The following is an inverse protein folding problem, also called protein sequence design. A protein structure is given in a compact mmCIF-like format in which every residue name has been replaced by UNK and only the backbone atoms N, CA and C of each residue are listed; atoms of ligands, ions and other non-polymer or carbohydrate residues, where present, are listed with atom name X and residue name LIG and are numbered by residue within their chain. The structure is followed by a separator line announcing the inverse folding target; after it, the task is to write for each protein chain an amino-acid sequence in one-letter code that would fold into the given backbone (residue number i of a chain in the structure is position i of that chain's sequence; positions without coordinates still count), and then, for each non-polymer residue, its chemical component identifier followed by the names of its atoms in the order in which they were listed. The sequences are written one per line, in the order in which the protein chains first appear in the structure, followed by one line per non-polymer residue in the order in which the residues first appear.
data_IF_882877110074
#
_entry.id   IF_882877110074
#
_cell.length_a   1.000
_cell.length_b   1.000
_cell.length_c   1.000
_cell.angle_alpha   90.00
_cell.angle_beta   90.00
_cell.angle_gamma   90.00
#
_symmetry.space_group_name_H-M   'P 1'
#
loop_
_entity.id
_entity.type
_entity.pdbx_description
1 polymer ?
#
# COMPACT_ATOMS: atom_id res chain seq x y z
N UNK A 1 1.03 0.73 3.34
CA UNK A 1 -0.15 -0.65 2.80
C UNK A 1 0.54 -1.55 2.59
N UNK A 2 1.83 -1.86 2.57
CA UNK A 2 2.70 -3.05 2.23
C UNK A 2 2.49 -4.18 3.45
N UNK A 3 2.85 -3.40 4.68
CA UNK A 3 2.81 -4.47 6.16
C UNK A 3 1.42 -5.15 6.28
N UNK A 4 0.19 -4.06 6.27
CA UNK A 4 -1.08 -4.32 6.24
C UNK A 4 -1.90 -5.29 5.19
N UNK A 5 -1.40 -5.60 4.31
CA UNK A 5 -1.10 -6.49 3.46
C UNK A 5 -0.99 -7.81 3.90
N UNK A 6 0.40 -7.95 3.79
CA UNK A 6 1.04 -8.99 4.43
C UNK A 6 0.90 -9.68 5.47
N UNK A 7 -0.19 -8.72 6.30
CA UNK A 7 -0.47 -9.17 8.04
C UNK A 7 -2.24 -10.14 7.72
N UNK A 8 -2.59 -9.26 7.01
CA UNK A 8 -3.76 -10.22 6.31
C UNK A 8 -3.58 -11.44 5.47
N UNK A 9 -3.09 -10.95 4.51
CA UNK A 9 -2.54 -12.71 3.66
C UNK A 9 -1.99 -13.60 4.59
N UNK A 10 -1.36 -13.42 5.45
CA UNK A 10 -0.77 -14.41 6.17
C UNK A 10 -1.36 -14.87 7.52
N UNK A 11 -2.20 -13.85 8.44
CA UNK A 11 -3.55 -14.26 9.09
C UNK A 11 -4.48 -14.94 8.78
N UNK A 12 -5.00 -14.67 6.96
CA UNK A 12 -5.84 -15.18 6.43
C UNK A 12 -5.32 -16.41 5.94
N UNK A 13 -4.59 -17.08 5.82
CA UNK A 13 -3.75 -18.12 5.54
C UNK A 13 -3.88 -18.63 3.80
N UNK A 14 -4.23 -16.73 3.55
CA UNK A 14 -3.64 -16.70 1.98
C UNK A 14 -2.31 -16.83 1.57
N UNK A 15 -1.40 -16.43 2.39
CA UNK A 15 0.38 -17.13 1.85
C UNK A 15 0.15 -18.07 2.83
N UNK A 16 0.83 -18.66 2.59
CA UNK A 16 1.83 -20.37 3.42
C UNK A 16 3.00 -20.42 2.65
N UNK A 17 4.21 -20.31 3.98
CA UNK A 17 5.70 -20.90 3.56
C UNK A 17 5.73 -22.22 2.25
N UNK A 18 4.61 -23.21 2.86
CA UNK A 18 4.86 -24.56 2.26
C UNK A 18 4.21 -24.22 0.66
N UNK A 19 3.30 -23.19 0.07
CA UNK A 19 2.72 -23.14 -0.35
C UNK A 19 3.38 -22.08 -1.86
N UNK A 20 3.71 -21.14 -1.02
CA UNK A 20 3.86 -19.51 -2.05
C UNK A 20 5.43 -19.28 -2.13
N UNK A 21 6.26 -20.50 -1.53
CA UNK A 21 7.73 -19.57 -1.18
C UNK A 21 8.60 -20.79 -2.18
N UNK A 22 9.31 -20.97 -2.66
CA UNK A 22 10.56 -21.60 -3.12
C UNK A 22 11.37 -22.75 -2.18
N UNK A 23 10.90 -23.58 -2.00
CA UNK A 23 11.45 -24.48 -1.62
C UNK A 23 13.02 -24.84 -2.20
N UNK A 24 13.72 -24.85 -2.83
CA UNK A 24 15.04 -24.48 -3.71
C UNK A 24 15.99 -23.23 -3.25
N UNK A 25 15.24 -22.39 -2.56
CA UNK A 25 15.85 -21.15 -2.64
C UNK A 25 15.25 -20.63 -0.65
N UNK A 26 15.31 -21.45 -0.36
CA UNK A 26 15.30 -21.75 1.36
C UNK A 26 13.85 -21.37 1.97
N UNK A 27 12.92 -21.27 1.49
CA UNK A 27 11.40 -20.01 0.81
C UNK A 27 11.92 -18.90 1.24
N UNK A 28 12.78 -18.26 0.58
CA UNK A 28 13.30 -16.74 0.86
C UNK A 28 12.36 -16.06 -0.51
N UNK A 29 12.19 -16.45 -1.73
CA UNK A 29 11.66 -16.33 -2.85
C UNK A 29 10.23 -16.95 -3.14
N UNK A 30 9.49 -15.52 -3.42
CA UNK A 30 7.93 -16.44 -3.41
C UNK A 30 7.92 -16.81 -4.75
N UNK A 31 7.28 -17.94 -5.05
CA UNK A 31 6.90 -18.58 -6.28
C UNK A 31 5.19 -17.63 -7.17
N UNK A 32 5.30 -18.17 -8.37
CA UNK A 32 4.58 -17.52 -9.15
C UNK A 32 3.30 -16.88 -8.29
N UNK A 33 2.18 -18.03 -7.73
CA UNK A 33 1.57 -18.44 -7.05
C UNK A 33 1.33 -17.54 -5.98
N UNK A 34 2.34 -17.09 -5.21
CA UNK A 34 2.64 -16.31 -4.08
C UNK A 34 2.58 -14.74 -4.38
N UNK A 35 3.23 -14.65 -5.74
CA UNK A 35 3.72 -13.51 -6.45
C UNK A 35 2.11 -12.58 -6.27
N UNK A 36 1.39 -13.92 -7.29
CA UNK A 36 0.72 -13.05 -8.14
C UNK A 36 -1.04 -12.84 -6.72
N UNK A 37 -0.93 -13.54 -5.62
CA UNK A 37 -1.99 -13.38 -4.57
C UNK A 37 -1.66 -12.24 -3.87
N UNK A 38 -0.50 -11.68 -3.76
CA UNK A 38 0.42 -10.51 -3.03
C UNK A 38 0.16 -9.33 -3.75
N UNK A 39 0.69 -9.63 -5.34
CA UNK A 39 0.39 -8.50 -6.64
C UNK A 39 -1.27 -7.88 -6.07
N UNK A 40 -1.91 -8.97 -6.52
CA UNK A 40 -3.30 -8.18 -6.59
C UNK A 40 -4.10 -8.25 -5.51
N UNK A 41 -3.58 -8.19 -4.08
CA UNK A 41 -4.33 -7.82 -2.96
C UNK A 41 -3.66 -6.46 -2.55
N UNK A 42 -2.46 -6.37 -3.19
CA UNK A 42 -1.70 -5.28 -2.65
C UNK A 42 -2.03 -4.00 -3.96
N UNK A 43 -2.46 -3.90 -5.19
CA UNK A 43 -3.34 -3.80 -5.99
C UNK A 43 -4.86 -2.97 -5.86
N UNK A 44 -5.07 -4.32 -4.97
CA UNK A 44 -6.67 -4.06 -4.80
C UNK A 44 -6.41 -2.74 -3.53
N UNK A 45 -5.76 -3.05 -2.20
CA UNK A 45 -5.67 -2.43 -1.42
C UNK A 45 -5.16 -0.52 -1.84
N UNK A 46 -4.36 -0.82 -2.63
CA UNK A 46 -4.36 0.73 -3.60
C UNK A 46 -5.36 1.50 -3.79
N UNK A 47 -6.19 1.04 -4.87
CA UNK A 47 -7.35 1.51 -5.05
C UNK A 47 -8.81 1.48 -4.16
N UNK A 48 -8.48 0.75 -2.77
CA UNK A 48 -9.14 0.73 -1.71
C UNK A 48 -9.13 2.79 -1.22
N UNK A 49 -10.96 3.05 -1.42
CA UNK A 49 -11.44 4.27 -0.89
C UNK A 49 -11.30 4.38 0.34
N UNK A 50 -10.94 5.73 0.71
CA UNK A 50 -11.51 6.34 2.27
C UNK A 50 -11.71 7.93 1.91
N UNK A 51 -12.18 8.37 3.27
CA UNK A 51 -12.79 9.26 3.55
C UNK A 51 -11.37 10.67 3.76
N UNK A 52 -11.09 11.49 2.83
CA UNK A 52 -10.26 12.02 2.94
C UNK A 52 -10.55 13.69 4.20
N UNK A 53 -9.80 13.55 5.08
CA UNK A 53 -9.99 14.39 6.04
C UNK A 53 -10.11 16.44 5.98
N UNK A 54 -9.26 16.20 4.52
CA UNK A 54 -9.40 17.85 4.38
C UNK A 54 -10.58 18.07 3.13
N UNK A 55 -9.95 16.81 2.45
CA UNK A 55 -10.91 16.88 0.98
C UNK A 55 -12.16 16.92 1.17
N UNK A 56 -12.35 16.82 2.18
CA UNK A 56 -14.02 16.47 2.49
C UNK A 56 -14.81 15.12 1.42
N UNK A 57 -14.34 14.41 0.58
CA UNK A 57 -14.53 13.47 -0.74
C UNK A 57 -13.68 11.76 -0.29
N UNK A 58 -14.27 10.98 -0.83
CA UNK A 58 -13.74 9.67 -1.13
C UNK A 58 -12.63 9.96 -2.29
N UNK A 59 -11.53 9.35 -1.32
CA UNK A 59 -10.02 8.93 -2.52
C UNK A 59 -9.72 7.74 -2.17
N UNK A 60 -8.90 7.40 -3.24
CA UNK A 60 -8.12 6.03 -3.10
C UNK A 60 -6.33 5.88 -2.47
N UNK A 61 -5.90 5.30 -1.85
CA UNK A 61 -4.71 5.02 -1.31
C UNK A 61 -3.65 5.66 -2.64
N UNK A 62 -3.93 5.24 -3.63
CA UNK A 62 -3.12 5.33 -5.13
C UNK A 62 -3.41 7.14 -5.43
N UNK A 63 -4.14 7.28 -5.37
CA UNK A 63 -4.81 9.20 -4.94
C UNK A 63 -4.06 10.05 -4.12
N UNK A 64 -3.83 9.37 -3.10
CA UNK A 64 -3.07 9.81 -1.95
C UNK A 64 -1.82 10.18 -1.89
N UNK A 65 -1.04 9.16 -2.50
CA UNK A 65 -0.03 8.92 -3.15
C UNK A 65 0.50 10.13 -4.13
N UNK A 66 -0.27 10.48 -5.21
CA UNK A 66 -0.41 11.48 -6.22
C UNK A 66 -0.54 12.27 -5.60
N UNK A 67 -1.23 13.06 -4.49
CA UNK A 67 -1.41 14.51 -3.53
C UNK A 67 -0.14 14.46 -2.87
N UNK A 68 0.59 13.35 -2.46
CA UNK A 68 1.41 13.88 -2.27
C UNK A 68 3.11 14.35 -2.78
N UNK A 69 3.00 13.71 -3.89
CA UNK A 69 3.67 14.14 -4.97
C UNK A 69 3.45 15.41 -5.51
N UNK A 70 1.88 15.95 -5.60
CA UNK A 70 1.63 17.54 -5.68
C UNK A 70 2.31 18.35 -4.49
N UNK A 71 2.20 17.77 -3.65
CA UNK A 71 2.72 18.68 -2.19
C UNK A 71 4.37 19.01 -2.23
N UNK A 72 4.71 18.29 -3.00
CA UNK A 72 6.47 17.85 -3.30
C UNK A 72 6.70 18.67 -4.36
N UNK A 73 6.01 19.00 -5.64
CA UNK A 73 5.94 20.39 -6.63
C UNK A 73 5.95 21.42 -6.08
N UNK A 74 4.97 21.94 -4.87
CA UNK A 74 4.97 22.89 -4.58
C UNK A 74 5.64 23.62 -3.45
N UNK A 75 6.68 22.41 -2.65
CA UNK A 75 7.43 22.55 -2.05
C UNK A 75 8.45 22.71 -2.57
N UNK A 76 9.06 22.62 -4.17
CA UNK A 76 10.20 22.93 -4.81
C UNK A 76 10.18 24.23 -5.21
N UNK A 77 8.43 24.60 -6.08
CA UNK A 77 8.02 25.79 -6.65
C UNK A 77 7.74 26.33 -5.86
N UNK A 78 7.55 26.27 -4.51
CA UNK A 78 6.72 27.39 -4.09
C UNK A 78 7.42 27.71 -2.54
N UNK A 79 8.09 27.10 -2.56
CA UNK A 79 8.87 27.33 -1.00
C UNK A 79 7.87 26.64 0.00
N UNK A 80 6.49 25.81 -0.03
CA UNK A 80 5.46 25.17 0.84
C UNK A 80 6.30 24.61 1.31
N UNK A 81 6.13 23.84 3.27
CA UNK A 81 6.13 23.48 3.87
C UNK A 81 5.81 21.71 3.28
N UNK A 82 6.21 20.98 2.99
CA UNK A 82 5.81 19.44 2.57
C UNK A 82 5.67 19.10 4.03
N UNK A 83 4.05 18.70 3.95
CA UNK A 83 2.96 17.63 4.97
C UNK A 83 2.88 16.17 4.69
N UNK A 84 3.68 15.42 4.47
CA UNK A 84 3.04 14.12 3.86
C UNK A 84 1.54 13.43 3.92
N UNK A 85 1.28 12.77 3.73
CA UNK A 85 0.06 11.96 3.97
C UNK A 85 0.26 11.23 5.45
N UNK A 86 -1.02 11.14 6.24
CA UNK A 86 -0.80 10.11 7.22
C UNK A 86 -1.97 10.00 7.83
N UNK A 87 -2.60 8.24 7.41
CA UNK A 87 -3.73 7.79 7.48
C UNK A 87 -4.33 7.95 9.04
N UNK A 88 -3.53 8.20 9.88
CA UNK A 88 -3.73 8.30 11.11
C UNK A 88 -4.42 9.61 11.75
N UNK A 89 -3.63 10.88 11.20
CA UNK A 89 -3.83 11.82 11.12
C UNK A 89 -5.46 12.70 10.63
N UNK A 90 -6.19 12.39 11.82
CA UNK A 90 -7.79 12.66 12.00
C UNK A 90 -8.90 11.55 11.28
N UNK A 91 -8.97 10.68 11.48
CA UNK A 91 -10.12 10.34 12.64
C UNK A 91 -9.66 11.34 13.77
#
# INVERSE_FOLDING_TARGET
ITFKTIFELVNRKKIQVSKHFDKNLNYCIMNEAGKKIFITAFEERLESIFEHPKLKRKVTYKTAIKLDCYKLIKTILEEKEFKPFRLKEKM
#
